data_IF_721018532005
#
_entry.id   IF_721018532005
#
_cell.length_a   1.000
_cell.length_b   1.000
_cell.length_c   1.000
_cell.angle_alpha   90.00
_cell.angle_beta   90.00
_cell.angle_gamma   90.00
#
_symmetry.space_group_name_H-M   'P 1'
#
loop_
_entity.id
_entity.type
_entity.pdbx_description
1 polymer ?
#
# COMPACT_ATOMS: atom_id res chain seq x y z
N UNK A 1 15.50 9.95 -12.39
CA UNK A 1 14.09 10.37 -11.07
C UNK A 1 13.96 9.15 -10.40
N UNK A 2 13.66 9.09 -9.30
CA UNK A 2 13.44 7.95 -8.27
C UNK A 2 11.99 7.54 -8.36
N UNK A 3 12.12 6.08 -8.95
CA UNK A 3 10.25 5.55 -9.18
C UNK A 3 9.31 5.82 -8.16
N UNK A 4 8.37 5.16 -8.33
CA UNK A 4 7.24 5.43 -7.90
C UNK A 4 6.35 4.24 -7.63
N UNK A 5 5.91 4.11 -6.02
CA UNK A 5 4.80 3.09 -5.35
C UNK A 5 3.63 4.50 -5.35
N UNK A 6 2.33 4.30 -6.30
CA UNK A 6 0.76 4.61 -6.20
C UNK A 6 0.16 3.67 -5.38
N UNK A 7 -0.41 3.61 -4.55
CA UNK A 7 -1.34 2.74 -3.59
C UNK A 7 -2.86 3.27 -4.05
N UNK A 8 -3.82 2.97 -4.50
CA UNK A 8 -5.07 3.34 -5.14
C UNK A 8 -5.92 2.55 -3.83
N UNK A 9 -6.50 2.95 -2.94
CA UNK A 9 -8.10 2.41 -2.16
C UNK A 9 -8.92 2.38 -2.51
N UNK A 10 -10.10 1.79 -3.40
CA UNK A 10 -11.05 1.68 -3.85
C UNK A 10 -12.31 0.72 -2.91
N UNK A 11 -13.25 1.85 -2.60
CA UNK A 11 -14.42 1.77 -1.80
C UNK A 11 -15.73 1.25 -2.99
N UNK A 12 -15.98 0.06 -3.28
CA UNK A 12 -16.48 -0.30 -4.05
C UNK A 12 -18.17 0.07 -3.92
N UNK A 13 -19.25 0.40 -4.97
CA UNK A 13 -20.81 0.01 -4.53
C UNK A 13 -20.68 -1.56 -4.10
N UNK A 14 -21.89 -2.15 -3.59
CA UNK A 14 -22.66 -3.06 -3.54
C UNK A 14 -22.99 -3.95 -5.03
N UNK A 15 -21.96 -4.52 -5.60
CA UNK A 15 -21.86 -4.78 -7.11
C UNK A 15 -21.12 -6.10 -7.32
N UNK A 16 -22.65 -7.32 -7.43
CA UNK A 16 -22.20 -8.87 -7.53
C UNK A 16 -20.81 -9.13 -8.76
N UNK A 17 -20.36 -8.15 -9.69
CA UNK A 17 -19.00 -7.90 -10.61
C UNK A 17 -18.83 -7.05 -10.91
N UNK A 18 -17.51 -6.51 -10.44
CA UNK A 18 -16.76 -5.42 -11.16
C UNK A 18 -15.60 -5.78 -11.52
N UNK A 19 -15.63 -6.95 -12.04
CA UNK A 19 -14.61 -7.64 -12.78
C UNK A 19 -13.63 -6.74 -14.25
N UNK A 20 -15.35 -6.32 -15.20
CA UNK A 20 -15.07 -5.78 -16.45
C UNK A 20 -14.71 -4.49 -16.26
N UNK A 21 -15.12 -3.58 -15.90
CA UNK A 21 -14.52 -1.98 -15.26
C UNK A 21 -13.96 -2.28 -14.79
N UNK A 22 -12.94 -2.87 -14.11
CA UNK A 22 -11.46 -2.99 -13.38
C UNK A 22 -11.08 -3.53 -14.46
N UNK A 23 -10.85 -4.17 -15.29
CA UNK A 23 -10.31 -4.86 -16.47
C UNK A 23 -9.89 -3.91 -17.74
N UNK A 24 -10.96 -2.77 -17.74
CA UNK A 24 -11.21 -1.64 -18.36
C UNK A 24 -10.03 -0.95 -18.13
N UNK A 25 -9.69 -0.31 -16.68
CA UNK A 25 -9.69 0.71 -16.34
C UNK A 25 -7.74 0.28 -15.91
N UNK A 26 -7.63 -1.14 -15.89
CA UNK A 26 -6.52 -1.70 -15.87
C UNK A 26 -5.63 -1.71 -17.50
N UNK A 27 -6.60 -1.94 -18.12
CA UNK A 27 -6.37 -1.50 -19.70
C UNK A 27 -5.71 -0.40 -20.27
N UNK A 28 -7.03 0.66 -19.50
CA UNK A 28 -5.99 2.12 -19.89
C UNK A 28 -4.58 2.51 -19.30
N UNK A 29 -4.88 1.81 -17.86
CA UNK A 29 -3.55 2.24 -16.78
C UNK A 29 -2.60 1.22 -17.36
N UNK A 30 -2.08 0.69 -17.98
CA UNK A 30 -1.33 -0.26 -18.52
C UNK A 30 -0.27 0.58 -19.86
N UNK A 31 -1.11 1.06 -20.33
CA UNK A 31 -0.84 2.12 -21.63
C UNK A 31 -0.47 2.94 -21.25
N UNK A 32 -0.40 3.56 -19.78
CA UNK A 32 0.03 5.28 -19.62
C UNK A 32 1.27 4.69 -19.24
N UNK A 33 1.77 6.30 -20.32
CA UNK A 33 3.77 6.44 -20.02
C UNK A 33 3.78 6.35 -18.67
N UNK A 34 4.81 5.51 -18.90
CA UNK A 34 6.38 5.89 -17.63
C UNK A 34 5.62 4.79 -16.75
N UNK A 35 4.15 4.19 -16.66
CA UNK A 35 3.78 2.80 -15.73
C UNK A 35 4.43 1.79 -15.88
N UNK A 36 5.07 1.07 -14.82
CA UNK A 36 5.78 -0.06 -15.08
C UNK A 36 5.13 -1.63 -14.45
N UNK A 37 4.23 -1.41 -13.73
CA UNK A 37 3.74 -2.70 -13.38
C UNK A 37 2.17 -2.06 -12.39
N UNK A 38 1.20 -3.54 -12.26
CA UNK A 38 0.33 -2.84 -11.59
C UNK A 38 -0.37 -4.56 -10.97
N UNK A 39 -0.49 -4.17 -9.22
CA UNK A 39 -0.80 -5.27 -8.56
C UNK A 39 -2.25 -5.16 -7.68
N UNK A 40 -3.15 -6.32 -7.88
CA UNK A 40 -4.82 -5.56 -7.45
C UNK A 40 -4.99 -6.85 -6.97
N UNK A 41 -6.75 -6.32 -6.03
CA UNK A 41 -6.77 -7.32 -5.18
C UNK A 41 -7.84 -6.94 -4.14
N UNK A 42 -8.21 -7.64 -3.33
CA UNK A 42 -9.41 -7.03 -2.54
C UNK A 42 -9.14 -7.09 -1.04
N UNK A 43 -9.61 -6.16 -0.45
CA UNK A 43 -8.78 -6.08 1.24
C UNK A 43 -9.91 -7.35 1.77
N UNK A 44 -9.02 -8.20 2.40
CA UNK A 44 -9.39 -9.31 3.02
C UNK A 44 -10.40 -9.11 4.55
N UNK A 45 -10.43 -7.37 4.98
CA UNK A 45 -11.27 -7.32 6.17
C UNK A 45 -12.47 -6.49 5.65
N UNK A 46 -12.67 -6.17 4.50
CA UNK A 46 -13.51 -5.15 3.85
C UNK A 46 -14.25 -5.87 2.31
N UNK A 47 -15.05 -6.34 2.42
CA UNK A 47 -15.91 -6.87 1.44
C UNK A 47 -15.98 -6.18 0.03
N UNK A 48 -16.29 -4.57 0.39
CA UNK A 48 -16.19 -3.58 -0.71
C UNK A 48 -15.22 -3.18 -1.17
N UNK A 49 -13.99 -3.50 -0.61
CA UNK A 49 -12.83 -2.61 -1.01
C UNK A 49 -11.70 -3.27 -1.63
N UNK A 50 -11.40 -3.04 -2.81
CA UNK A 50 -10.31 -3.30 -3.93
C UNK A 50 -9.65 -2.17 -3.63
N UNK A 51 -7.99 -2.87 -3.50
CA UNK A 51 -6.35 -2.03 -3.53
C UNK A 51 -6.05 -2.27 -5.12
N UNK A 52 -5.25 -1.52 -5.56
CA UNK A 52 -5.11 -1.21 -6.57
C UNK A 52 -3.09 -0.43 -6.12
N UNK A 53 -2.20 -1.72 -6.25
CA UNK A 53 -0.62 -0.54 -5.90
C UNK A 53 -0.24 -0.58 -7.63
N UNK A 54 0.41 0.55 -8.27
CA UNK A 54 0.82 0.55 -9.24
C UNK A 54 2.32 1.32 -8.93
N UNK A 55 3.20 0.87 -9.95
CA UNK A 55 4.37 1.49 -10.11
C UNK A 55 4.74 2.36 -11.34
N UNK A 56 5.61 3.25 -11.10
CA UNK A 56 5.67 4.51 -12.25
C UNK A 56 7.24 4.47 -12.24
N UNK A 57 7.97 5.35 -13.44
CA UNK A 57 9.32 5.40 -13.70
C UNK A 57 9.70 6.67 -12.64
N UNK A 58 8.35 7.37 -12.07
CA UNK A 58 8.62 8.72 -11.59
C UNK A 58 7.28 9.45 -11.20
N UNK A 59 7.49 10.54 -10.28
CA UNK A 59 6.12 11.26 -9.76
C UNK A 59 5.59 12.28 -10.97
N UNK A 60 7.08 12.39 -11.61
CA UNK A 60 6.21 13.22 -13.03
C UNK A 60 5.43 11.98 -14.20
N UNK A 61 5.67 11.24 -14.45
CA UNK A 61 4.80 9.94 -15.22
C UNK A 61 3.66 9.72 -14.56
N UNK A 62 3.45 9.91 -13.29
CA UNK A 62 2.11 9.86 -12.84
C UNK A 62 1.36 11.55 -13.18
N UNK A 63 1.99 12.39 -13.03
CA UNK A 63 1.69 13.44 -12.90
C UNK A 63 1.00 13.94 -14.46
N UNK A 64 1.83 13.24 -15.17
CA UNK A 64 1.49 13.36 -16.94
C UNK A 64 0.58 12.48 -17.29
N UNK A 65 0.12 11.84 -16.57
CA UNK A 65 -1.07 10.57 -16.55
C UNK A 65 -2.34 10.98 -16.04
N UNK A 66 -2.34 11.68 -14.77
CA UNK A 66 -3.17 12.44 -14.54
C UNK A 66 -3.92 13.50 -15.41
N UNK A 67 -3.14 14.14 -16.05
CA UNK A 67 -3.18 15.50 -16.82
C UNK A 67 -3.74 14.77 -18.41
N UNK A 68 -3.38 13.43 -18.60
CA UNK A 68 -4.59 13.21 -19.74
C UNK A 68 -5.27 12.94 -20.12
N UNK A 69 -5.85 12.39 -21.44
CA UNK A 69 -7.37 12.69 -21.83
C UNK A 69 -7.62 10.68 -20.83
N UNK A 70 -5.88 9.78 -21.40
CA UNK A 70 -6.16 8.67 -20.07
C UNK A 70 -6.73 8.81 -19.18
N UNK A 71 -6.57 9.33 -18.39
CA UNK A 71 -6.56 9.47 -16.92
C UNK A 71 -8.44 10.12 -16.82
N UNK A 72 -8.36 10.92 -17.75
CA UNK A 72 -10.17 11.00 -17.72
C UNK A 72 -11.12 9.60 -17.94
N UNK A 73 -9.96 8.45 -18.98
CA UNK A 73 -10.95 7.13 -19.47
C UNK A 73 -10.38 6.15 -18.38
N UNK A 74 -9.74 6.27 -17.87
CA UNK A 74 -9.49 5.36 -16.75
C UNK A 74 -9.99 5.72 -15.42
N UNK A 75 -9.99 7.30 -15.08
CA UNK A 75 -11.15 7.74 -13.53
C UNK A 75 -12.99 6.92 -13.76
N UNK A 76 -13.42 7.44 -15.26
CA UNK A 76 -14.56 7.13 -15.66
C UNK A 76 -15.31 5.50 -15.19
N UNK A 77 -14.12 4.54 -15.67
CA UNK A 77 -14.24 3.68 -15.14
C UNK A 77 -14.16 3.12 -14.02
N UNK A 78 -13.04 3.44 -13.14
CA UNK A 78 -13.30 3.84 -11.24
C UNK A 78 -14.45 4.18 -11.25
N UNK A 79 -14.99 5.07 -11.78
CA UNK A 79 -15.76 6.38 -10.73
C UNK A 79 -17.12 5.54 -11.14
N UNK A 80 -17.73 4.65 -12.11
CA UNK A 80 -18.63 3.74 -12.02
C UNK A 80 -18.84 3.01 -10.53
N UNK A 81 -17.40 2.00 -10.37
CA UNK A 81 -17.43 1.04 -9.51
C UNK A 81 -17.65 2.00 -8.28
N UNK A 82 -16.95 2.90 -7.62
CA UNK A 82 -16.72 3.59 -6.49
C UNK A 82 -18.01 4.11 -5.68
N UNK A 83 -17.94 4.18 -4.83
CA UNK A 83 -19.28 4.34 -3.55
C UNK A 83 -18.81 6.43 -3.95
N UNK A 84 -17.34 6.01 -3.09
CA UNK A 84 -16.60 6.93 -2.85
C UNK A 84 -15.67 7.88 -3.53
N UNK A 85 -15.03 9.01 -4.55
CA UNK A 85 -13.69 8.84 -4.90
C UNK A 85 -13.15 7.94 -3.93
N UNK A 86 -11.89 7.47 -4.91
CA UNK A 86 -10.95 6.64 -4.59
C UNK A 86 -9.67 7.43 -4.02
N UNK A 87 -9.39 6.77 -2.69
CA UNK A 87 -8.03 7.48 -1.90
C UNK A 87 -6.71 7.06 -2.75
N UNK A 88 -6.13 7.99 -3.52
CA UNK A 88 -4.98 7.54 -3.53
C UNK A 88 -3.78 8.29 -2.74
N UNK A 89 -2.56 7.94 -2.66
CA UNK A 89 -0.94 8.00 -2.17
C UNK A 89 0.18 7.57 -3.03
N UNK A 90 0.89 8.39 -3.17
CA UNK A 90 1.86 7.89 -3.25
C UNK A 90 3.59 7.73 -2.65
N UNK A 91 4.18 7.13 -2.78
CA UNK A 91 6.10 6.85 -1.79
C UNK A 91 7.13 6.65 -2.84
N UNK A 92 7.56 7.52 -2.64
CA UNK A 92 9.14 7.38 -3.36
C UNK A 92 9.58 5.64 -2.69
N UNK A 93 10.08 4.70 -4.43
CA UNK A 93 10.66 3.80 -4.16
C UNK A 93 12.18 3.95 -3.84
N UNK A 94 12.62 3.99 -2.62
CA UNK A 94 14.25 3.97 -2.18
C UNK A 94 15.25 3.10 -2.57
N UNK A 95 16.16 2.72 -3.43
CA UNK A 95 17.26 1.96 -3.58
C UNK A 95 18.13 1.27 -2.96
N UNK A 96 16.81 1.29 -1.57
CA UNK A 96 17.82 0.21 -0.23
C UNK A 96 16.42 -1.02 0.07
N UNK A 97 17.03 -2.03 -0.53
CA UNK A 97 16.10 -3.53 -0.26
C UNK A 97 15.08 -3.94 -0.26
N UNK A 98 14.20 -2.59 -0.66
CA UNK A 98 12.91 -3.30 -1.10
C UNK A 98 12.05 -4.13 -1.83
N UNK A 99 12.00 -5.20 -1.55
CA UNK A 99 11.53 -6.50 -2.86
C UNK A 99 9.98 -6.13 -3.02
N UNK A 100 9.47 -5.01 -3.67
CA UNK A 100 8.27 -5.06 -3.36
C UNK A 100 7.46 -6.59 -4.39
N UNK A 101 8.28 -7.03 -5.24
CA UNK A 101 7.74 -8.48 -5.95
C UNK A 101 7.32 -9.18 -5.13
N UNK A 102 8.35 -9.34 -4.05
CA UNK A 102 8.60 -10.25 -2.77
C UNK A 102 7.47 -10.19 -2.16
N UNK A 103 7.51 -9.16 -1.82
CA UNK A 103 5.98 -8.34 -1.17
C UNK A 103 4.43 -8.28 -1.25
N UNK A 104 4.55 -7.99 -2.84
CA UNK A 104 3.08 -8.22 -3.38
C UNK A 104 3.07 -9.85 -4.00
N UNK A 105 3.81 -10.71 -3.68
CA UNK A 105 3.37 -12.14 -3.75
C UNK A 105 3.28 -12.53 -2.52
N UNK A 106 3.18 -12.14 -1.28
CA UNK A 106 2.55 -12.40 -0.06
C UNK A 106 1.03 -12.58 0.09
N UNK A 107 0.30 -13.59 0.76
CA UNK A 107 -0.46 -14.11 0.81
C UNK A 107 -2.04 -12.91 1.25
N UNK A 108 -1.22 -12.25 2.09
CA UNK A 108 -1.75 -11.29 3.22
C UNK A 108 -1.15 -10.50 3.58
N UNK A 109 -1.43 -9.31 3.16
CA UNK A 109 -0.43 -8.13 3.39
C UNK A 109 -1.05 -6.84 4.28
N UNK A 110 -0.66 -6.93 5.45
CA UNK A 110 -0.96 -5.71 6.38
C UNK A 110 -0.41 -4.44 5.75
N UNK A 111 -1.63 -3.13 5.57
CA UNK A 111 -1.27 -1.93 4.88
C UNK A 111 -1.87 -0.77 5.95
N UNK A 112 -0.86 0.15 6.71
CA UNK A 112 -0.56 1.00 7.57
C UNK A 112 -0.48 2.29 7.34
N UNK A 113 -1.38 3.06 7.06
CA UNK A 113 -0.93 4.62 6.61
C UNK A 113 -0.85 5.06 8.49
N UNK A 114 0.28 6.04 8.38
CA UNK A 114 0.99 6.41 9.65
C UNK A 114 0.77 7.57 9.64
N UNK A 115 0.18 8.18 10.64
CA UNK A 115 0.64 9.73 10.63
C UNK A 115 1.67 9.92 12.15
N UNK A 116 2.69 10.56 11.89
CA UNK A 116 3.74 10.94 12.79
C UNK A 116 3.33 11.94 13.59
N UNK A 117 4.15 11.97 14.66
CA UNK A 117 4.41 13.69 14.98
C UNK A 117 5.28 14.03 14.18
N UNK A 118 5.45 15.26 14.40
CA UNK A 118 6.03 16.23 13.19
C UNK A 118 7.62 16.46 13.91
N UNK A 119 8.12 16.03 15.45
CA UNK A 119 9.35 16.46 15.95
C UNK A 119 9.55 15.24 16.47
N UNK A 120 8.88 13.68 15.63
CA UNK A 120 9.26 12.48 15.86
C UNK A 120 9.99 11.18 14.63
N UNK A 121 9.37 11.84 13.27
CA UNK A 121 9.73 11.63 11.89
C UNK A 121 11.40 11.17 12.11
N UNK A 122 12.22 11.72 12.57
CA UNK A 122 13.09 10.79 12.34
C UNK A 122 13.50 9.48 13.51
N UNK A 123 13.30 10.06 14.75
CA UNK A 123 13.60 8.86 16.02
C UNK A 123 12.44 7.92 15.13
N UNK A 124 11.43 8.05 14.57
CA UNK A 124 10.39 6.67 14.39
C UNK A 124 11.10 5.79 13.35
N UNK A 125 12.23 6.67 12.51
CA UNK A 125 12.73 5.57 11.32
C UNK A 125 13.63 5.14 11.95
N UNK A 126 14.60 5.30 12.78
CA UNK A 126 15.29 4.63 13.82
C UNK A 126 14.85 3.72 14.81
N UNK A 127 13.32 3.67 15.29
CA UNK A 127 12.91 2.72 16.22
C UNK A 127 12.59 1.60 15.09
N UNK A 128 11.88 2.17 13.64
CA UNK A 128 11.59 0.91 13.15
C UNK A 128 12.21 0.06 12.18
N UNK A 129 13.77 0.07 12.12
CA UNK A 129 14.84 -0.41 12.16
C UNK A 129 14.85 -1.62 13.52
N UNK A 130 14.71 -1.41 14.43
CA UNK A 130 14.38 -2.18 15.25
C UNK A 130 13.40 -2.80 15.21
N UNK A 131 12.09 -2.20 15.19
CA UNK A 131 11.00 -2.91 15.33
C UNK A 131 10.67 -4.04 14.32
N UNK A 132 11.29 -3.45 12.80
CA UNK A 132 11.52 -4.52 11.69
C UNK A 132 12.26 -5.62 11.89
N UNK A 133 13.47 -5.81 12.45
CA UNK A 133 13.77 -6.23 13.03
C UNK A 133 13.17 -7.53 13.46
N UNK A 134 12.05 -7.48 14.29
CA UNK A 134 11.39 -8.10 15.31
C UNK A 134 10.44 -8.55 14.00
N UNK A 135 9.41 -7.75 14.06
CA UNK A 135 9.04 -8.67 12.47
C UNK A 135 9.22 -9.27 11.50
N UNK A 136 10.78 -9.02 10.94
CA UNK A 136 11.83 -9.85 10.67
C UNK A 136 11.94 -11.61 10.86
N UNK A 137 11.67 -11.50 12.25
CA UNK A 137 12.05 -12.48 13.15
C UNK A 137 10.56 -13.69 12.86
N UNK A 138 9.31 -13.00 12.98
CA UNK A 138 8.13 -13.29 13.10
C UNK A 138 8.09 -14.88 12.56
N UNK A 139 7.41 -15.64 12.56
CA UNK A 139 6.70 -16.50 12.09
C UNK A 139 6.17 -16.12 10.98
N UNK A 140 6.14 -16.53 9.53
CA UNK A 140 5.32 -16.01 8.45
C UNK A 140 5.61 -14.89 8.25
N UNK A 141 6.89 -14.22 8.52
CA UNK A 141 6.88 -12.91 7.47
C UNK A 141 7.51 -13.12 5.97
N UNK A 142 7.30 -12.08 5.10
CA UNK A 142 7.79 -12.14 3.79
C UNK A 142 8.87 -11.27 3.63
N UNK A 143 7.68 -10.22 3.57
CA UNK A 143 8.51 -8.85 3.16
C UNK A 143 8.27 -7.57 3.93
N UNK A 144 8.83 -6.70 4.15
CA UNK A 144 8.00 -4.92 4.92
C UNK A 144 8.81 -3.96 3.29
N UNK A 145 7.88 -3.09 3.68
CA UNK A 145 8.31 -1.56 2.80
C UNK A 145 7.66 -0.51 3.84
N UNK A 146 8.37 0.54 3.78
CA UNK A 146 7.79 1.59 4.51
C UNK A 146 8.43 2.90 3.84
N UNK A 147 7.69 3.74 3.55
CA UNK A 147 8.23 5.32 3.08
C UNK A 147 6.80 5.98 3.60
N UNK A 148 7.63 7.31 3.37
CA UNK A 148 6.66 8.65 3.58
C UNK A 148 5.83 8.63 2.49
N UNK A 149 4.59 9.21 2.44
CA UNK A 149 3.90 9.79 1.25
C UNK A 149 4.50 11.14 1.25
N UNK A 150 4.34 10.99 -0.32
CA UNK A 150 5.14 12.21 -1.29
C UNK A 150 4.33 13.43 -0.66
N UNK A 151 2.95 13.23 -1.22
CA UNK A 151 1.94 14.63 -0.66
C UNK A 151 1.90 14.93 1.14
N UNK A 152 2.55 13.96 1.66
CA UNK A 152 2.49 14.56 3.13
C UNK A 152 3.59 13.90 3.82
N UNK A 153 4.27 14.78 4.31
CA UNK A 153 6.04 14.11 4.61
C UNK A 153 6.06 13.41 6.10
N UNK A 154 4.73 13.74 6.88
CA UNK A 154 4.30 13.57 8.38
C UNK A 154 3.52 12.27 7.87
N UNK A 155 2.88 11.78 6.65
CA UNK A 155 2.56 10.77 6.43
C UNK A 155 3.41 9.49 5.92
N UNK A 156 2.82 7.95 6.53
CA UNK A 156 3.98 7.13 5.94
C UNK A 156 2.86 6.38 5.39
N UNK A 157 3.35 5.15 4.33
CA UNK A 157 2.92 3.70 4.45
C UNK A 157 3.83 2.83 5.60
N UNK A 158 3.09 1.87 6.17
CA UNK A 158 4.11 0.66 6.47
C UNK A 158 3.07 -0.67 5.61
N UNK A 159 4.00 -1.31 5.07
CA UNK A 159 3.52 -2.57 4.20
C UNK A 159 4.16 -3.17 5.12
N UNK A 160 3.39 -4.97 5.50
CA UNK A 160 4.29 -5.84 5.39
C UNK A 160 3.30 -7.16 5.12
N UNK A 161 4.37 -7.98 4.69
CA UNK A 161 3.75 -9.22 4.21
C UNK A 161 3.76 -10.50 4.99
N UNK A 162 2.92 -10.91 4.85
CA UNK A 162 2.63 -12.00 5.90
C UNK A 162 1.94 -13.98 4.82
N UNK A 163 2.99 -14.81 5.24
CA UNK A 163 2.15 -16.35 4.42
C UNK A 163 0.78 -16.21 4.63
N UNK A 164 0.29 -15.39 5.85
CA UNK A 164 -1.27 -16.10 5.93
C UNK A 164 -1.71 -14.83 7.12
N UNK A 165 -2.91 -14.03 7.07
CA UNK A 165 -3.44 -13.34 7.95
C UNK A 165 -3.70 -13.69 9.37
N UNK A 166 -3.66 -15.03 9.82
CA UNK A 166 -3.76 -15.57 10.98
C UNK A 166 -2.47 -15.66 11.99
N UNK A 167 -1.39 -15.91 10.87
CA UNK A 167 0.15 -15.69 11.19
C UNK A 167 0.40 -14.10 11.71
N UNK A 168 -0.11 -13.34 10.92
CA UNK A 168 -0.28 -11.74 10.91
C UNK A 168 -0.94 -11.67 12.59
N UNK A 169 -1.91 -12.28 13.15
CA UNK A 169 -2.59 -11.85 14.29
C UNK A 169 -1.95 -12.68 15.35
N UNK A 170 -1.44 -13.87 14.82
CA UNK A 170 -0.52 -14.41 15.91
C UNK A 170 0.70 -13.52 16.42
N UNK A 171 1.18 -13.12 15.40
CA UNK A 171 2.20 -11.83 15.90
C UNK A 171 1.98 -11.16 16.99
N UNK A 172 1.09 -10.38 16.59
CA UNK A 172 0.36 -9.33 17.10
C UNK A 172 -0.39 -9.94 18.74
N UNK A 173 -0.75 -10.94 19.10
CA UNK A 173 -0.88 -11.76 20.15
C UNK A 173 0.37 -12.40 21.10
N UNK A 174 1.76 -12.15 20.24
CA UNK A 174 2.85 -12.61 20.76
C UNK A 174 3.33 -12.32 22.20
N UNK A 175 4.46 -12.79 22.99
CA UNK A 175 4.43 -11.65 23.91
C UNK A 175 5.55 -10.98 23.83
N UNK A 176 6.57 -10.93 23.03
CA UNK A 176 6.84 -9.83 22.06
C UNK A 176 6.49 -8.30 21.78
N UNK A 177 5.10 -8.93 21.17
CA UNK A 177 4.23 -7.50 20.87
C UNK A 177 4.02 -6.67 21.24
N UNK A 178 4.13 -6.17 22.98
CA UNK A 178 4.33 -4.56 23.89
C UNK A 178 5.62 -4.40 23.56
N UNK A 179 6.55 -4.82 23.27
CA UNK A 179 8.01 -4.22 22.98
C UNK A 179 7.93 -3.65 21.60
N UNK A 180 7.40 -4.12 20.66
CA UNK A 180 7.47 -3.78 19.56
C UNK A 180 6.68 -2.14 19.78
N UNK A 181 5.12 -2.47 19.85
CA UNK A 181 4.42 -1.57 20.15
C UNK A 181 5.18 0.04 21.01
N UNK A 182 5.73 0.03 22.12
CA UNK A 182 7.10 0.63 22.85
C UNK A 182 7.76 1.28 22.10
N UNK A 183 8.35 0.54 20.51
CA UNK A 183 9.29 1.51 19.58
C UNK A 183 8.38 1.82 18.65
N UNK A 184 7.38 1.81 18.51
CA UNK A 184 6.73 2.09 17.01
C UNK A 184 5.01 3.40 17.94
N UNK A 185 4.56 3.06 18.77
CA UNK A 185 3.31 3.93 19.32
C UNK A 185 3.70 5.05 19.55
N UNK A 186 5.00 5.12 20.20
CA UNK A 186 5.01 6.63 20.64
C UNK A 186 5.81 7.72 19.99
N UNK A 187 5.68 7.38 18.59
CA UNK A 187 5.68 7.95 17.38
C UNK A 187 4.58 8.36 16.85
N UNK A 188 3.72 7.68 16.99
CA UNK A 188 2.10 7.84 15.99
C UNK A 188 1.45 8.81 16.79
N UNK A 189 0.88 10.05 15.64
CA UNK A 189 0.06 10.95 16.24
C UNK A 189 -1.37 10.40 15.73
N UNK A 190 -2.00 9.07 15.86
CA UNK A 190 -3.61 8.92 15.72
C UNK A 190 -4.74 9.03 17.35
N UNK A 191 -5.70 9.14 17.13
CA UNK A 191 -6.23 8.75 18.29
C UNK A 191 -6.70 7.79 19.08
N UNK A 192 -6.14 6.62 18.10
CA UNK A 192 -6.06 5.02 18.30
C UNK A 192 -5.42 4.41 17.33
N UNK A 193 -5.59 2.94 17.60
CA UNK A 193 -4.68 1.81 16.73
C UNK A 193 -4.84 2.79 15.05
N UNK A 194 -3.79 2.22 14.27
CA UNK A 194 -3.71 2.88 12.85
C UNK A 194 -5.04 1.92 12.26
N UNK A 195 -5.34 2.37 11.13
CA UNK A 195 -7.04 2.04 10.17
C UNK A 195 -6.07 0.76 9.30
N UNK A 196 -5.55 -0.15 9.63
CA UNK A 196 -5.05 -1.59 9.02
C UNK A 196 -6.44 -2.06 7.63
N UNK A 197 -5.33 -1.47 6.58
CA UNK A 197 -6.57 -3.25 5.71
C UNK A 197 -5.10 -4.09 5.23
N UNK A 198 -5.99 -5.15 5.56
CA UNK A 198 -5.09 -6.89 4.95
C UNK A 198 -5.79 -6.68 3.38
N UNK A 199 -4.75 -6.99 2.64
CA UNK A 199 -4.72 -6.81 1.13
C UNK A 199 -4.20 -8.28 0.64
N UNK A 200 -4.76 -9.09 -0.38
CA UNK A 200 -3.94 -10.17 -1.18
C UNK A 200 -4.23 -9.71 -2.76
N UNK A 201 -3.15 -9.32 -3.55
CA UNK A 201 -2.57 -9.08 -4.61
C UNK A 201 -2.45 -9.76 -5.84
N UNK A 202 -3.08 -10.05 -6.75
CA UNK A 202 -2.89 -10.78 -8.14
C UNK A 202 -2.15 -9.86 -8.82
N UNK A 203 -0.61 -9.84 -9.58
CA UNK A 203 -0.13 -9.29 -10.56
C UNK A 203 -0.99 -8.98 -12.06
N UNK A 204 -1.70 -7.87 -12.27
CA UNK A 204 -2.21 -7.41 -13.23
C UNK A 204 -1.40 -7.44 -14.81
N UNK A 205 -0.67 -6.35 -14.43
CA UNK A 205 0.33 -6.62 -15.31
C UNK A 205 1.66 -5.93 -15.18
N UNK A 206 3.21 -6.71 -16.25
CA UNK A 206 4.33 -5.37 -16.28
C UNK A 206 5.39 -6.20 -15.51
N UNK A 207 6.21 -5.81 -14.55
CA UNK A 207 7.43 -5.80 -13.77
C UNK A 207 8.00 -5.32 -13.10
N UNK A 208 8.31 -5.11 -12.01
CA UNK A 208 9.06 -3.98 -10.96
C UNK A 208 10.23 -3.97 -11.69
#
# INVERSE_FOLDING_TARGET
>A
MAPVLELMILKHKEVQDISEALQSALGVLKDAKGVRSAFIGPALDAANTTVLASTWESYESVINFVRSERYAQFFREIQRLAEEPPKTTHCFLSDAKTDLEVLFTAKAIEMAPLTLFGDKVHQHYINFQTAGKMIAAARGYVAQFQEPQIEAPYNQWSLVGWDSIELHHAFNNAPEFPDFLELVAPNVNLPGPPPIIHACFKKAFGSL
#
